data_IF_908241644704
#
_entry.id   IF_908241644704
#
_cell.length_a   1.000
_cell.length_b   1.000
_cell.length_c   1.000
_cell.angle_alpha   90.00
_cell.angle_beta   90.00
_cell.angle_gamma   90.00
#
_symmetry.space_group_name_H-M   'P 1'
#
loop_
_entity.id
_entity.type
_entity.pdbx_description
1 polymer ?
#
# COMPACT_ATOMS: atom_id res chain seq x y z
N UNK A 1 -5.06 -11.25 -1.00
CA UNK A 1 -5.08 -12.86 -0.09
C UNK A 1 -4.98 -12.81 1.10
N UNK A 2 -5.59 -13.95 2.30
CA UNK A 2 -5.36 -13.80 3.19
C UNK A 2 -4.46 -15.05 3.25
N UNK A 3 -3.41 -15.07 4.33
CA UNK A 3 -2.31 -15.55 4.52
C UNK A 3 -3.00 -17.36 4.48
N UNK A 4 -1.93 -17.92 3.64
CA UNK A 4 -2.28 -19.41 3.37
C UNK A 4 -3.56 -19.68 2.41
N UNK A 5 -3.90 -18.48 2.02
CA UNK A 5 -5.25 -18.97 0.77
C UNK A 5 -4.30 -18.78 -0.81
N UNK A 6 -4.66 -19.65 -1.87
CA UNK A 6 -4.44 -19.15 -2.61
C UNK A 6 -5.18 -18.34 -3.71
N UNK A 7 -3.80 -17.50 -3.99
CA UNK A 7 -4.77 -16.26 -5.18
C UNK A 7 -5.49 -16.60 -6.18
N UNK A 8 -5.31 -17.71 -6.84
CA UNK A 8 -6.49 -18.36 -8.15
C UNK A 8 -7.78 -18.31 -7.08
N UNK A 9 -7.78 -19.13 -6.00
CA UNK A 9 -9.10 -18.65 -5.17
C UNK A 9 -9.46 -17.75 -5.09
N UNK A 10 -9.21 -16.67 -4.23
CA UNK A 10 -9.05 -15.18 -4.21
C UNK A 10 -9.74 -14.68 -5.48
N UNK A 11 -8.83 -14.87 -6.97
CA UNK A 11 -9.80 -14.46 -8.30
C UNK A 11 -10.71 -15.10 -8.28
N UNK A 12 -10.85 -15.75 -8.14
CA UNK A 12 -12.37 -16.43 -8.73
C UNK A 12 -13.24 -16.41 -7.56
N UNK A 13 -13.25 -16.41 -6.24
CA UNK A 13 -14.16 -15.61 -5.28
C UNK A 13 -14.66 -14.22 -5.74
N UNK A 14 -13.82 -13.22 -6.00
CA UNK A 14 -13.69 -11.96 -6.42
C UNK A 14 -14.72 -11.64 -7.85
N UNK A 15 -13.89 -12.40 -8.64
CA UNK A 15 -14.96 -12.63 -9.67
C UNK A 15 -16.27 -13.04 -9.62
N UNK A 16 -16.68 -14.35 -8.96
CA UNK A 16 -17.98 -14.21 -8.56
C UNK A 16 -18.60 -13.02 -7.96
N UNK A 17 -18.26 -11.87 -6.96
CA UNK A 17 -18.77 -10.82 -6.67
C UNK A 17 -19.01 -9.79 -7.30
N UNK A 18 -18.15 -9.76 -8.75
CA UNK A 18 -18.35 -8.82 -9.45
C UNK A 18 -19.62 -9.53 -10.83
N UNK A 19 -19.26 -10.71 -11.28
CA UNK A 19 -20.08 -11.03 -12.49
C UNK A 19 -21.51 -10.87 -12.04
N UNK A 20 -22.05 -10.41 -13.22
CA UNK A 20 -23.45 -9.53 -13.45
C UNK A 20 -24.13 -8.68 -12.06
N UNK A 21 -23.30 -7.97 -11.34
CA UNK A 21 -23.13 -7.27 -10.69
C UNK A 21 -22.64 -5.55 -11.09
N UNK A 22 -21.92 -5.93 -11.63
CA UNK A 22 -21.31 -4.32 -12.07
C UNK A 22 -21.58 -3.56 -13.43
N UNK A 23 -21.87 -2.65 -13.16
CA UNK A 23 -22.40 -1.83 -14.44
C UNK A 23 -21.39 -1.47 -15.44
N UNK A 24 -20.37 -1.71 -15.11
CA UNK A 24 -19.28 -0.94 -15.90
C UNK A 24 -17.74 -2.30 -16.24
N UNK A 25 -17.45 -2.12 -16.77
CA UNK A 25 -16.09 -2.90 -17.03
C UNK A 25 -15.17 -3.04 -16.01
N UNK A 26 -14.59 -4.16 -15.46
CA UNK A 26 -13.51 -4.16 -13.93
C UNK A 26 -12.36 -4.85 -14.40
N UNK A 27 -11.16 -4.55 -13.73
CA UNK A 27 -9.98 -5.75 -13.54
C UNK A 27 -9.68 -5.43 -12.27
N UNK A 28 -8.87 -6.45 -12.07
CA UNK A 28 -8.60 -6.70 -10.61
C UNK A 28 -6.78 -6.52 -10.30
N UNK A 29 -6.34 -6.14 -9.33
CA UNK A 29 -4.80 -5.95 -8.94
C UNK A 29 -4.66 -7.04 -7.77
N UNK A 30 -3.74 -8.16 -8.16
CA UNK A 30 -3.14 -8.89 -6.89
C UNK A 30 -2.74 -8.83 -5.43
N UNK A 31 -3.62 -8.61 -4.21
CA UNK A 31 -3.37 -8.42 -3.24
C UNK A 31 -1.92 -9.43 -2.62
N UNK A 32 -0.55 -9.24 -2.79
CA UNK A 32 0.18 -10.87 -1.60
C UNK A 32 0.87 -10.17 -0.81
N UNK A 33 -0.16 -10.94 0.40
CA UNK A 33 0.36 -11.40 1.67
C UNK A 33 1.21 -12.09 2.28
N UNK A 34 1.50 -13.16 1.51
CA UNK A 34 1.71 -14.50 2.12
C UNK A 34 2.60 -15.23 0.40
N UNK A 35 3.61 -14.55 0.42
CA UNK A 35 4.44 -14.94 -0.72
C UNK A 35 5.37 -16.34 -1.04
N UNK A 36 4.75 -17.58 -0.88
CA UNK A 36 5.23 -18.95 -0.45
C UNK A 36 5.72 -19.07 -1.92
N UNK A 37 6.60 -19.94 -1.76
CA UNK A 37 7.29 -20.72 -2.88
C UNK A 37 6.12 -21.10 -4.04
N UNK A 38 4.92 -21.24 -3.41
CA UNK A 38 4.37 -22.31 -4.93
C UNK A 38 3.54 -20.49 -5.64
N UNK A 39 2.85 -19.48 -4.50
CA UNK A 39 2.43 -18.31 -4.87
C UNK A 39 3.80 -17.66 -5.74
N UNK A 40 5.32 -17.42 -5.49
CA UNK A 40 6.41 -16.76 -6.04
C UNK A 40 6.39 -17.52 -7.36
N UNK A 41 6.49 -18.94 -7.44
CA UNK A 41 7.32 -19.65 -8.53
C UNK A 41 5.69 -20.25 -9.72
N UNK A 42 4.88 -20.11 -8.92
CA UNK A 42 3.49 -21.03 -9.77
C UNK A 42 2.01 -19.93 -10.10
N UNK A 43 1.54 -19.20 -8.60
CA UNK A 43 0.99 -19.09 -9.30
C UNK A 43 0.96 -17.70 -9.47
N UNK A 44 1.84 -16.61 -9.04
CA UNK A 44 1.61 -15.45 -9.80
C UNK A 44 2.26 -15.54 -11.52
N UNK A 45 3.09 -16.20 -11.56
CA UNK A 45 3.52 -16.54 -13.44
C UNK A 45 1.73 -16.77 -14.34
N UNK A 46 1.76 -17.86 -13.28
CA UNK A 46 0.10 -18.44 -14.54
C UNK A 46 -1.08 -17.26 -14.42
N UNK A 47 -1.32 -16.44 -13.20
CA UNK A 47 -2.17 -15.13 -12.97
C UNK A 47 -1.69 -14.07 -14.15
N UNK A 48 -0.32 -13.77 -14.01
CA UNK A 48 0.33 -12.95 -15.30
C UNK A 48 -0.29 -13.47 -16.89
N UNK A 49 -0.05 -14.77 -17.06
CA UNK A 49 -0.09 -14.87 -18.42
C UNK A 49 -1.72 -15.20 -18.33
N UNK A 50 -3.00 -15.22 -17.60
CA UNK A 50 -4.19 -15.19 -17.34
C UNK A 50 -4.35 -13.75 -17.70
N UNK A 51 -3.51 -12.58 -17.53
CA UNK A 51 -4.31 -11.35 -17.65
C UNK A 51 -4.49 -10.43 -16.76
N UNK A 52 -3.74 -10.83 -15.14
CA UNK A 52 -3.57 -10.25 -14.40
C UNK A 52 -1.75 -9.56 -14.20
N UNK A 53 -2.12 -8.10 -14.93
CA UNK A 53 -0.74 -8.04 -15.01
C UNK A 53 0.03 -6.71 -13.88
N UNK A 54 -0.64 -6.72 -12.75
CA UNK A 54 -0.16 -5.90 -11.12
C UNK A 54 -0.32 -6.64 -9.71
N UNK A 55 0.61 -6.50 -8.86
CA UNK A 55 0.49 -6.97 -7.89
C UNK A 55 0.33 -6.06 -6.95
N UNK A 56 -0.31 -5.98 -5.75
CA UNK A 56 -0.34 -4.83 -4.79
C UNK A 56 0.44 -5.65 -3.36
N UNK A 57 1.51 -5.20 -2.79
CA UNK A 57 2.02 -5.55 -1.59
C UNK A 57 1.61 -4.35 -0.42
N UNK A 58 1.95 -4.57 0.78
CA UNK A 58 2.17 -3.99 1.81
C UNK A 58 3.34 -3.94 3.18
N UNK A 59 3.68 -2.41 3.09
CA UNK A 59 4.70 -2.20 4.02
C UNK A 59 4.14 -1.98 5.55
N UNK A 60 2.88 -2.41 5.98
CA UNK A 60 2.48 -2.30 6.88
C UNK A 60 1.54 -3.23 7.09
N UNK A 61 0.28 -3.28 8.15
CA UNK A 61 -1.06 -3.45 9.00
C UNK A 61 -0.45 -5.79 8.88
N UNK A 62 -0.15 -6.07 10.26
CA UNK A 62 0.05 -7.23 10.56
C UNK A 62 -1.02 -8.25 9.52
N UNK A 63 -2.02 -8.09 8.82
CA UNK A 63 -2.30 -9.40 8.09
C UNK A 63 -1.67 -9.24 6.60
N UNK A 64 -1.04 -7.89 5.76
CA UNK A 64 -0.71 -7.75 4.77
C UNK A 64 1.03 -7.27 5.06
N UNK A 65 1.61 -7.30 5.84
CA UNK A 65 3.07 -6.88 5.90
C UNK A 65 3.79 -7.65 5.46
N UNK A 66 4.87 -7.12 4.14
CA UNK A 66 5.73 -8.25 3.55
C UNK A 66 7.11 -7.64 4.43
N UNK A 67 7.98 -8.80 4.52
CA UNK A 67 9.06 -7.93 5.02
C UNK A 67 10.09 -7.78 3.89
N UNK A 68 11.02 -6.80 3.81
CA UNK A 68 12.17 -6.39 3.10
C UNK A 68 13.11 -7.53 1.71
N UNK A 69 13.17 -8.66 2.81
CA UNK A 69 13.38 -10.10 1.73
C UNK A 69 11.99 -10.67 0.63
N UNK A 70 11.03 -10.42 1.32
CA UNK A 70 9.60 -11.14 0.53
C UNK A 70 9.34 -9.77 -0.41
N UNK A 71 9.62 -8.63 -0.20
CA UNK A 71 9.23 -7.44 -0.88
C UNK A 71 10.33 -7.90 -2.69
N UNK A 72 11.41 -8.19 -2.07
CA UNK A 72 12.45 -8.66 -3.11
C UNK A 72 12.12 -9.29 -3.81
N UNK A 73 11.39 -10.81 -3.00
CA UNK A 73 11.11 -12.00 -3.72
C UNK A 73 10.01 -12.06 -4.97
N UNK A 74 8.72 -11.34 -4.14
CA UNK A 74 7.50 -10.08 -5.48
C UNK A 74 8.31 -9.52 -6.12
N UNK A 75 8.85 -8.36 -6.21
CA UNK A 75 9.60 -7.87 -7.27
C UNK A 75 10.71 -8.72 -8.12
N UNK A 76 11.45 -9.10 -7.80
CA UNK A 76 11.45 -10.31 -8.82
C UNK A 76 11.14 -10.97 -9.49
N UNK A 77 9.90 -11.73 -9.41
CA UNK A 77 9.00 -12.36 -9.91
C UNK A 77 8.27 -11.58 -10.90
N UNK A 78 7.97 -10.34 -10.49
CA UNK A 78 7.05 -8.83 -11.26
C UNK A 78 7.99 -8.72 -12.22
N UNK A 79 9.57 -8.78 -12.14
CA UNK A 79 10.75 -8.33 -12.87
C UNK A 79 10.38 -9.70 -14.53
N UNK A 80 10.53 -10.27 -13.78
CA UNK A 80 10.38 -11.85 -14.65
C UNK A 80 9.31 -11.50 -15.54
N UNK A 81 8.20 -11.59 -14.78
CA UNK A 81 6.64 -11.85 -15.68
C UNK A 81 6.28 -10.57 -16.08
N UNK A 82 7.00 -9.08 -16.33
CA UNK A 82 6.82 -8.08 -16.89
C UNK A 82 5.54 -7.34 -16.25
N UNK A 83 5.47 -7.46 -14.31
CA UNK A 83 3.74 -7.31 -14.25
C UNK A 83 4.61 -5.66 -13.56
N UNK A 84 4.08 -4.85 -13.01
CA UNK A 84 3.62 -4.14 -12.12
C UNK A 84 3.59 -4.10 -10.50
N UNK A 85 4.62 -3.51 -10.00
CA UNK A 85 4.30 -3.81 -8.70
C UNK A 85 3.58 -2.40 -7.74
N UNK A 86 2.24 -2.29 -7.20
CA UNK A 86 1.90 -1.13 -6.23
C UNK A 86 2.27 -1.42 -4.88
N UNK A 87 2.86 -0.32 -4.48
CA UNK A 87 3.30 -0.48 -3.02
C UNK A 87 2.60 0.30 -2.16
N UNK A 88 1.66 0.04 -1.18
CA UNK A 88 1.66 0.75 -0.12
C UNK A 88 2.62 0.83 0.58
N UNK A 89 3.11 2.14 0.67
CA UNK A 89 4.39 3.17 1.87
C UNK A 89 3.78 3.69 3.10
N UNK A 90 3.81 2.45 4.05
CA UNK A 90 4.43 3.06 5.42
C UNK A 90 4.93 1.74 6.59
N UNK A 91 5.79 2.46 7.40
CA UNK A 91 6.63 2.10 8.39
C UNK A 91 6.21 1.54 9.10
N UNK A 92 5.88 0.17 8.92
CA UNK A 92 4.98 -0.92 10.37
C UNK A 92 5.44 -0.45 11.39
N UNK A 93 6.52 -1.14 11.97
CA UNK A 93 7.33 -0.70 12.97
C UNK A 93 7.12 0.12 13.77
N UNK A 94 7.07 1.69 12.70
CA UNK A 94 7.16 3.00 12.92
C UNK A 94 5.34 3.31 13.99
N UNK A 95 4.38 2.99 12.96
CA UNK A 95 3.08 3.60 13.29
C UNK A 95 2.99 2.10 14.20
N UNK A 96 3.58 0.90 14.66
CA UNK A 96 3.54 0.64 16.15
C UNK A 96 3.61 1.27 17.33
N UNK A 97 5.17 1.48 17.18
CA UNK A 97 5.75 1.95 18.25
C UNK A 97 5.03 3.48 18.70
N UNK A 98 4.38 4.13 17.86
CA UNK A 98 3.39 5.51 17.86
C UNK A 98 2.10 5.70 18.45
N UNK A 99 1.84 4.97 17.83
CA UNK A 99 0.39 3.80 18.14
C UNK A 99 0.29 3.31 19.28
N UNK A 100 0.94 2.50 20.18
CA UNK A 100 1.03 2.49 21.44
C UNK A 100 1.41 3.43 22.19
N UNK A 101 2.59 4.66 21.60
CA UNK A 101 2.13 5.38 22.83
C UNK A 101 1.55 6.18 22.69
N UNK A 102 0.77 6.24 21.78
CA UNK A 102 -0.58 7.68 21.92
C UNK A 102 -1.84 6.71 23.02
N UNK A 103 -1.90 5.39 22.70
CA UNK A 103 -2.83 4.60 23.69
C UNK A 103 -2.43 4.60 25.02
N UNK A 104 -1.10 4.80 25.07
CA UNK A 104 -0.64 4.81 26.69
C UNK A 104 -0.69 5.99 27.32
N UNK A 105 -0.73 7.13 27.14
CA UNK A 105 -0.68 8.11 27.33
C UNK A 105 -2.59 8.93 27.03
N UNK A 106 -3.42 7.85 26.94
CA UNK A 106 -4.98 8.41 26.38
C UNK A 106 -5.25 9.20 25.44
N UNK A 107 -4.51 8.94 24.68
CA UNK A 107 -4.94 9.70 22.27
C UNK A 107 -5.59 8.99 21.70
N UNK A 108 -6.82 8.29 21.90
CA UNK A 108 -7.51 7.64 21.36
C UNK A 108 -8.49 7.73 20.71
N UNK A 109 -8.71 9.39 20.58
CA UNK A 109 -9.89 9.75 19.36
C UNK A 109 -9.03 10.00 17.70
N UNK A 110 -10.13 9.66 16.95
CA UNK A 110 -9.80 9.39 15.30
C UNK A 110 -8.59 10.44 15.18
N UNK A 111 -8.32 11.65 15.36
CA UNK A 111 -7.18 12.62 14.64
C UNK A 111 -5.74 11.89 15.12
N UNK A 112 -6.04 11.16 16.35
CA UNK A 112 -4.56 10.69 16.76
C UNK A 112 -4.28 9.21 15.72
N UNK A 113 -4.79 8.49 14.76
CA UNK A 113 -4.67 8.00 13.95
C UNK A 113 -3.45 8.43 12.87
N UNK A 114 -3.94 9.93 12.87
CA UNK A 114 -2.84 10.81 11.94
C UNK A 114 -1.76 11.02 12.66
N UNK A 115 -2.10 11.04 14.17
CA UNK A 115 -0.49 11.10 15.01
C UNK A 115 0.45 10.52 15.10
N UNK A 116 -0.65 8.69 14.55
CA UNK A 116 0.33 7.67 14.68
C UNK A 116 1.33 7.07 12.98
N UNK A 117 1.09 7.79 12.63
CA UNK A 117 1.33 8.15 10.64
C UNK A 117 2.02 9.23 10.21
N UNK A 118 2.91 9.59 10.53
CA UNK A 118 3.80 11.53 10.51
C UNK A 118 4.23 11.15 8.97
N UNK A 119 4.61 11.98 8.92
CA UNK A 119 5.28 11.93 6.86
C UNK A 119 6.60 11.11 6.92
N UNK A 120 7.05 11.07 8.23
CA UNK A 120 8.22 10.45 7.95
C UNK A 120 7.75 8.98 7.92
N UNK A 121 6.99 8.41 8.06
CA UNK A 121 6.58 7.09 8.13
C UNK A 121 6.32 6.66 6.57
N UNK A 122 5.89 7.80 6.14
CA UNK A 122 5.42 7.10 4.69
C UNK A 122 6.60 7.55 3.59
N UNK A 123 7.52 8.55 3.76
CA UNK A 123 8.55 8.84 3.55
C UNK A 123 9.74 7.84 3.48
N UNK A 124 9.94 7.17 4.38
CA UNK A 124 11.21 6.23 5.05
C UNK A 124 10.48 4.75 4.10
N UNK A 125 9.12 4.54 4.01
CA UNK A 125 8.82 3.20 3.83
C UNK A 125 8.84 3.62 1.61
N UNK A 126 8.61 5.01 1.07
CA UNK A 126 8.57 5.05 0.04
C UNK A 126 10.28 5.22 -0.32
N UNK A 127 11.01 5.89 0.27
CA UNK A 127 12.31 5.04 -0.50
C UNK A 127 12.94 4.31 -0.06
N UNK A 128 12.61 3.31 0.63
CA UNK A 128 13.04 1.78 1.05
C UNK A 128 12.37 1.03 -0.19
N UNK A 129 11.29 1.22 -0.77
CA UNK A 129 10.50 0.18 -1.68
C UNK A 129 11.20 0.68 -2.32
N UNK A 130 11.56 1.98 -3.20
CA UNK A 130 11.89 2.66 -4.25
C UNK A 130 13.84 1.95 -4.41
N UNK A 131 14.37 1.84 -3.52
CA UNK A 131 15.56 1.37 -2.99
C UNK A 131 15.31 -0.12 -3.44
N UNK A 132 14.51 -1.06 -2.76
CA UNK A 132 14.35 -2.29 -3.71
C UNK A 132 14.39 -2.12 -4.96
N UNK A 133 13.12 -1.78 -5.60
CA UNK A 133 13.28 -2.12 -7.03
C UNK A 133 14.26 -1.17 -7.68
N UNK A 134 15.26 -0.44 -7.25
CA UNK A 134 16.30 -0.20 -8.39
C UNK A 134 17.43 -1.02 -8.04
N UNK A 135 17.27 -2.24 -6.65
CA UNK A 135 18.08 -3.20 -6.75
C UNK A 135 17.93 -4.28 -7.49
N UNK A 136 16.18 -4.26 -7.96
CA UNK A 136 15.66 -5.71 -8.73
C UNK A 136 15.83 -5.10 -10.45
N UNK A 137 15.54 -3.88 -10.67
CA UNK A 137 15.18 -3.39 -11.80
C UNK A 137 13.90 -3.24 -12.02
N UNK A 138 12.68 -3.68 -11.51
CA UNK A 138 11.51 -3.75 -11.85
C UNK A 138 10.56 -2.17 -11.68
N UNK A 139 9.49 -1.61 -12.45
CA UNK A 139 8.74 -0.57 -12.49
C UNK A 139 7.98 -0.79 -11.21
N UNK A 140 7.55 0.35 -10.06
CA UNK A 140 6.82 0.37 -9.12
C UNK A 140 6.25 1.15 -9.36
N UNK A 141 4.91 1.56 -8.34
CA UNK A 141 3.78 2.67 -8.27
C UNK A 141 3.58 2.38 -7.02
N UNK A 142 3.89 4.04 -6.40
CA UNK A 142 3.61 4.25 -5.06
C UNK A 142 2.27 4.86 -4.76
N UNK A 143 1.59 3.83 -4.45
CA UNK A 143 -0.06 4.26 -4.62
C UNK A 143 -0.24 5.45 -3.68
N UNK A 144 -1.57 5.65 -3.24
CA UNK A 144 -2.37 6.65 -2.29
C UNK A 144 -1.09 7.53 -1.46
N UNK A 145 -0.42 8.52 -2.52
CA UNK A 145 1.08 9.16 -2.16
C UNK A 145 0.03 10.39 -1.23
N UNK A 146 0.03 10.64 0.00
CA UNK A 146 -0.53 11.03 0.68
C UNK A 146 0.24 12.73 1.17
N UNK A 147 1.21 13.02 1.15
CA UNK A 147 2.30 13.75 1.64
C UNK A 147 3.52 14.03 0.88
N UNK A 148 4.04 15.54 0.88
CA UNK A 148 4.86 16.27 0.15
C UNK A 148 6.29 15.23 0.49
N UNK A 149 6.84 14.59 0.98
CA UNK A 149 7.76 14.13 1.90
C UNK A 149 7.95 13.09 1.14
N UNK A 150 6.89 11.67 0.95
CA UNK A 150 6.84 10.74 0.02
C UNK A 150 7.36 11.30 -1.50
N UNK A 151 5.80 12.19 -1.85
CA UNK A 151 5.82 12.81 -3.24
C UNK A 151 7.77 12.97 -3.90
N UNK A 152 8.42 13.76 -2.64
CA UNK A 152 9.95 14.15 -2.86
C UNK A 152 10.91 13.01 -3.24
N UNK A 153 10.46 12.14 -2.37
CA UNK A 153 11.23 10.52 -3.15
C UNK A 153 10.92 9.80 -4.08
N UNK A 154 9.68 10.12 -4.86
CA UNK A 154 9.02 9.41 -6.29
C UNK A 154 10.06 10.51 -7.02
N UNK A 155 10.00 11.81 -7.14
CA UNK A 155 10.65 12.95 -7.97
C UNK A 155 12.39 12.25 -7.95
N UNK A 156 12.69 12.65 -6.17
CA UNK A 156 13.93 12.17 -6.66
C UNK A 156 14.20 10.94 -7.57
N UNK A 157 13.53 9.88 -7.51
CA UNK A 157 14.01 8.57 -8.31
C UNK A 157 13.55 8.58 -9.34
N UNK A 158 12.90 9.99 -9.78
CA UNK A 158 12.32 9.38 -11.48
C UNK A 158 13.71 10.79 -12.17
N UNK A 159 14.14 11.45 -11.04
CA UNK A 159 15.30 12.51 -11.86
C UNK A 159 16.21 11.48 -11.86
N UNK A 160 16.43 9.86 -11.45
CA UNK A 160 17.74 8.94 -11.31
C UNK A 160 17.18 8.22 -12.90
N UNK A 161 15.92 8.58 -13.28
CA UNK A 161 15.97 7.46 -14.56
C UNK A 161 14.94 5.97 -13.96
N UNK A 162 14.73 6.56 -12.83
CA UNK A 162 14.18 5.02 -12.02
C UNK A 162 12.30 4.75 -12.61
N UNK A 163 12.25 3.94 -13.39
CA UNK A 163 10.71 3.59 -13.50
C UNK A 163 9.80 3.64 -12.09
N UNK A 164 9.32 4.94 -11.97
CA UNK A 164 8.89 4.83 -10.20
C UNK A 164 7.69 5.58 -10.63
N UNK A 165 6.55 4.99 -10.32
CA UNK A 165 5.35 5.68 -10.74
C UNK A 165 4.76 6.29 -9.56
N UNK A 166 3.57 6.98 -9.02
CA UNK A 166 2.44 7.40 -8.22
C UNK A 166 1.17 7.85 -8.22
N UNK A 167 0.85 7.85 -7.62
CA UNK A 167 -1.07 7.22 -7.44
C UNK A 167 -1.31 8.20 -6.55
N UNK A 168 -2.14 9.39 -6.23
CA UNK A 168 -3.06 9.95 -5.42
C UNK A 168 -4.37 9.42 -5.29
N UNK A 169 -4.90 10.25 -4.21
CA UNK A 169 -6.60 9.88 -4.37
C UNK A 169 -7.04 10.96 -4.00
N UNK A 170 -8.83 11.02 -4.13
CA UNK A 170 -9.19 12.45 -4.13
C UNK A 170 -8.58 13.09 -2.80
N UNK A 171 -9.56 11.63 -1.69
CA UNK A 171 -9.32 12.51 -0.31
C UNK A 171 -7.67 13.45 0.18
N UNK A 172 -7.06 13.00 -0.35
CA UNK A 172 -5.92 13.82 0.10
C UNK A 172 -5.75 15.41 -1.11
N UNK A 173 -6.80 15.69 -1.74
CA UNK A 173 -6.77 16.52 -2.39
C UNK A 173 -8.20 17.87 -1.61
N UNK A 174 -9.01 17.04 -1.45
CA UNK A 174 -9.90 17.59 -0.37
C UNK A 174 -10.30 17.64 1.06
N UNK A 175 -9.32 16.84 2.02
CA UNK A 175 -9.21 16.78 3.29
C UNK A 175 -8.13 16.68 3.93
N UNK A 176 -8.39 17.39 5.37
CA UNK A 176 -7.14 17.83 6.09
C UNK A 176 -6.91 17.00 7.64
N UNK A 177 -5.90 17.20 7.64
CA UNK A 177 -5.79 16.69 8.88
C UNK A 177 -6.93 16.89 10.43
N UNK A 178 -7.15 17.82 10.20
CA UNK A 178 -8.22 18.86 11.18
C UNK A 178 -9.34 17.67 11.09
N UNK A 179 -9.97 17.45 9.78
CA UNK A 179 -11.25 16.10 9.53
C UNK A 179 -11.10 15.44 10.03
N UNK A 180 -10.30 14.66 10.81
CA UNK A 180 -10.46 13.76 11.66
C UNK A 180 -10.48 14.18 13.32
N UNK A 181 -10.57 15.09 13.60
CA UNK A 181 -11.28 16.34 14.79
C UNK A 181 -12.79 16.03 15.00
N UNK A 182 -13.27 15.90 13.81
CA UNK A 182 -14.19 16.36 13.82
C UNK A 182 -15.64 17.27 14.43
N UNK A 183 -16.41 17.18 15.28
CA UNK A 183 -16.61 18.91 15.59
C UNK A 183 -16.07 19.03 16.62
N UNK A 184 -15.48 18.44 17.84
CA UNK A 184 -14.86 18.87 18.75
C UNK A 184 -13.89 17.09 19.53
N UNK A 185 -12.88 16.91 18.51
CA UNK A 185 -12.45 15.90 18.91
C UNK A 185 -12.84 14.21 19.47
N UNK A 186 -14.35 14.34 18.72
CA UNK A 186 -15.28 13.08 18.79
C UNK A 186 -15.21 12.31 17.93
N UNK A 187 -15.92 10.81 18.00
CA UNK A 187 -15.97 10.24 17.43
C UNK A 187 -16.79 10.29 15.93
N UNK A 188 -16.93 11.34 15.56
CA UNK A 188 -17.49 11.68 14.15
C UNK A 188 -16.11 11.84 13.14
N UNK A 189 -14.90 12.42 13.96
CA UNK A 189 -14.21 12.17 12.81
C UNK A 189 -13.37 10.88 11.77
N UNK A 190 -14.25 10.07 12.55
CA UNK A 190 -13.61 8.16 12.46
C UNK A 190 -14.00 8.45 10.69
N UNK A 191 -14.96 9.36 10.33
CA UNK A 191 -15.63 9.33 8.71
C UNK A 191 -14.47 9.55 7.81
N UNK A 192 -13.08 10.12 8.72
CA UNK A 192 -12.25 10.26 7.51
C UNK A 192 -10.62 10.21 7.96
N UNK A 193 -10.85 8.66 8.35
CA UNK A 193 -9.48 7.66 9.11
C UNK A 193 -9.27 6.97 7.77
N UNK A 194 -8.04 7.24 6.86
CA UNK A 194 -7.36 6.39 5.97
C UNK A 194 -6.04 6.10 6.20
N UNK A 195 -5.14 5.01 5.33
CA UNK A 195 -3.89 5.45 5.95
C UNK A 195 -3.45 5.26 4.33
N UNK A 196 -2.62 5.87 3.95
CA UNK A 196 -2.02 7.05 4.82
C UNK A 196 -3.14 7.98 5.24
N UNK A 197 -2.64 8.86 6.60
CA UNK A 197 -3.76 10.14 6.90
C UNK A 197 -4.02 11.39 5.68
N UNK A 198 -5.25 11.97 5.77
CA UNK A 198 -5.36 13.03 4.84
C UNK A 198 -4.09 13.76 6.19
N UNK A 199 -3.37 14.91 5.46
CA UNK A 199 -2.23 15.59 6.12
C UNK A 199 -3.00 17.52 5.62
N UNK A 200 -2.00 18.37 6.23
CA UNK A 200 -2.27 19.51 6.34
C UNK A 200 -1.26 19.96 4.96
N UNK A 201 -1.54 20.82 4.45
CA UNK A 201 -0.51 21.46 2.91
C UNK A 201 1.02 21.92 3.21
#
# INVERSE_FOLDING_TARGET
QEKGTSLRTCVENYRKLAEGECYIDTAFHLIISDPTAVVLGQELPALVKDGYTSFKVFMTYDDLVLSDKQLLEVFDVARREEALVMVHCEGYDAIRFLTTRLEREGHIAPYYHGVSRPQAVEREATHRAISHAEIVGVPIMIVHVSGREAMEQVRWAQQRGLPVHAETCPQYITLTADDMKGLNMDMSGAKYVCSPPPRDA
#
